data_IF_840080259708
#
_entry.id   IF_840080259708
#
_cell.length_a   1.000
_cell.length_b   1.000
_cell.length_c   1.000
_cell.angle_alpha   90.00
_cell.angle_beta   90.00
_cell.angle_gamma   90.00
#
_symmetry.space_group_name_H-M   'P 1'
#
loop_
_entity.id
_entity.type
_entity.pdbx_description
1 polymer ?
#
# COMPACT_ATOMS: atom_id res chain seq x y z
N UNK A 1 -4.67 14.48 -15.52
CA UNK A 1 -5.31 13.17 -15.37
C UNK A 1 -6.23 12.91 -14.42
N UNK A 2 -7.30 12.35 -14.51
CA UNK A 2 -8.32 12.38 -13.57
C UNK A 2 -8.07 10.94 -13.05
N UNK A 3 -8.21 10.43 -11.82
CA UNK A 3 -9.13 9.31 -11.20
C UNK A 3 -10.30 8.60 -10.62
N UNK A 4 -10.96 8.95 -11.06
CA UNK A 4 -12.23 8.95 -10.60
C UNK A 4 -12.81 7.85 -9.50
N UNK A 5 -12.12 6.91 -9.88
CA UNK A 5 -12.75 5.48 -9.26
C UNK A 5 -11.17 5.50 -8.46
N UNK A 6 -10.51 6.48 -8.01
CA UNK A 6 -9.67 6.04 -6.73
C UNK A 6 -10.06 6.75 -5.60
N UNK A 7 -10.79 6.71 -5.07
CA UNK A 7 -11.33 7.33 -3.50
C UNK A 7 -11.12 6.46 -2.57
N UNK A 8 -10.62 5.43 -2.38
CA UNK A 8 -10.15 4.84 -1.43
C UNK A 8 -8.96 5.94 -0.23
N UNK A 9 -9.21 5.45 1.03
CA UNK A 9 -8.12 6.08 2.05
C UNK A 9 -7.48 4.66 1.98
N UNK A 10 -5.88 4.77 2.18
CA UNK A 10 -4.74 4.05 3.04
C UNK A 10 -4.35 4.63 3.83
N UNK A 11 -3.28 3.75 4.73
CA UNK A 11 -2.40 4.23 5.67
C UNK A 11 -1.15 3.55 5.34
N UNK A 12 -0.36 4.53 5.73
CA UNK A 12 0.89 4.06 5.06
C UNK A 12 2.46 3.84 6.75
N UNK A 13 2.68 3.22 6.81
CA UNK A 13 3.91 3.11 8.26
C UNK A 13 4.84 2.81 7.65
N UNK A 14 6.06 3.64 8.11
CA UNK A 14 7.39 3.63 7.90
C UNK A 14 7.92 4.19 9.47
N UNK A 15 8.92 3.56 9.43
CA UNK A 15 9.96 3.19 10.95
C UNK A 15 11.36 4.13 10.47
N UNK A 16 11.40 5.06 11.07
CA UNK A 16 12.97 5.47 11.36
C UNK A 16 13.90 5.05 12.26
N UNK A 17 14.54 5.87 12.37
CA UNK A 17 15.70 5.27 13.23
C UNK A 17 14.94 6.03 14.86
N UNK A 18 14.52 6.74 14.68
CA UNK A 18 14.34 7.39 15.90
C UNK A 18 12.67 7.72 16.20
N UNK A 19 11.78 6.55 15.60
CA UNK A 19 10.35 5.78 15.58
C UNK A 19 9.90 5.83 14.22
N UNK A 20 8.09 5.66 14.48
CA UNK A 20 7.41 5.36 13.49
C UNK A 20 6.82 6.25 12.70
N UNK A 21 6.26 6.29 11.81
CA UNK A 21 5.79 7.72 10.96
C UNK A 21 4.80 6.88 10.21
N UNK A 22 3.57 7.27 10.71
CA UNK A 22 2.13 7.25 10.00
C UNK A 22 1.64 7.94 9.09
N UNK A 23 1.19 7.95 8.06
CA UNK A 23 0.59 9.13 7.09
C UNK A 23 -0.81 8.58 6.35
N UNK A 24 -2.03 9.10 6.30
CA UNK A 24 -3.34 8.30 5.53
C UNK A 24 -3.43 9.35 4.45
N UNK A 25 -2.90 8.55 3.43
CA UNK A 25 -3.65 9.11 2.32
C UNK A 25 -4.95 8.96 1.33
N UNK A 26 -5.28 10.09 1.09
CA UNK A 26 -6.93 10.04 0.24
C UNK A 26 -6.73 9.76 -1.05
N UNK A 27 -7.95 9.42 -1.54
CA UNK A 27 -8.65 9.53 -2.60
C UNK A 27 -6.96 8.42 -3.53
N UNK A 28 -6.76 7.18 -3.41
CA UNK A 28 -6.10 6.19 -3.93
C UNK A 28 -7.25 5.33 -4.12
N UNK A 29 -6.36 4.08 -5.46
CA UNK A 29 -6.64 2.61 -5.72
C UNK A 29 -5.96 1.77 -4.70
N UNK A 30 -6.52 0.74 -4.25
CA UNK A 30 -5.75 -0.17 -3.56
C UNK A 30 -6.56 -1.45 -3.83
N UNK A 31 -6.02 -2.52 -4.55
CA UNK A 31 -6.62 -3.71 -4.59
C UNK A 31 -5.27 -4.91 -4.12
N UNK A 32 -5.71 -5.57 -3.18
CA UNK A 32 -5.55 -6.65 -2.28
C UNK A 32 -5.56 -7.89 -3.07
N UNK A 33 -4.46 -8.77 -2.85
CA UNK A 33 -4.93 -10.44 -3.09
C UNK A 33 -4.70 -10.74 -4.99
N UNK A 34 -4.13 -10.16 -5.40
CA UNK A 34 -3.97 -10.28 -6.87
C UNK A 34 -3.46 -11.38 -7.35
N UNK A 35 -2.97 -12.07 -6.66
CA UNK A 35 -2.39 -13.53 -7.49
C UNK A 35 -3.02 -14.73 -6.33
N UNK A 36 -3.99 -14.30 -5.78
CA UNK A 36 -4.74 -15.90 -4.77
C UNK A 36 -5.54 -16.77 -5.71
N UNK A 37 -4.70 -17.77 -5.02
CA UNK A 37 -5.25 -19.28 -5.59
C UNK A 37 -5.77 -20.27 -4.43
N UNK A 38 -6.43 -20.84 -4.49
CA UNK A 38 -6.53 -22.25 -4.08
C UNK A 38 -6.14 -23.32 -4.41
N UNK A 39 -5.14 -23.96 -3.45
CA UNK A 39 -4.26 -24.96 -3.25
C UNK A 39 -5.63 -26.17 -2.26
N UNK A 40 -4.68 -27.67 -2.72
CA UNK A 40 -4.93 -28.46 -2.22
C UNK A 40 -5.04 -28.72 -0.91
N UNK A 41 -4.26 -27.73 -0.03
CA UNK A 41 -4.40 -27.72 1.62
C UNK A 41 -5.23 -26.27 1.56
N UNK A 42 -6.06 -25.67 1.00
CA UNK A 42 -6.80 -24.64 0.85
C UNK A 42 -6.58 -23.19 0.85
N UNK A 43 -7.11 -22.02 0.90
CA UNK A 43 -6.32 -20.86 -0.08
C UNK A 43 -5.43 -20.43 0.76
N UNK A 44 -4.03 -20.39 -0.20
CA UNK A 44 -3.16 -20.16 0.34
C UNK A 44 -2.91 -18.11 -0.10
N UNK A 45 -2.19 -18.07 1.25
CA UNK A 45 -2.46 -16.63 1.64
C UNK A 45 -1.58 -15.71 0.83
N UNK A 46 -2.12 -14.71 -0.28
CA UNK A 46 -1.23 -13.75 -1.08
C UNK A 46 -0.98 -12.76 -0.56
N UNK A 47 -0.04 -12.15 -0.37
CA UNK A 47 0.20 -10.89 -0.04
C UNK A 47 0.61 -9.96 -1.01
N UNK A 48 0.02 -10.06 -2.41
CA UNK A 48 0.14 -9.66 -3.58
C UNK A 48 -0.64 -8.30 -3.60
N UNK A 49 -0.45 -7.58 -4.17
CA UNK A 49 -1.00 -5.72 -4.00
C UNK A 49 -0.77 -4.59 -4.63
N UNK A 50 -1.65 -3.92 -5.52
CA UNK A 50 -1.69 -2.76 -6.10
C UNK A 50 -2.02 -1.58 -5.48
N UNK A 51 -1.34 -0.61 -5.45
CA UNK A 51 -1.89 1.09 -5.18
C UNK A 51 -1.07 1.66 -5.76
N UNK A 52 -2.24 2.49 -6.45
CA UNK A 52 -2.41 3.74 -7.19
C UNK A 52 -2.42 5.27 -6.35
N UNK A 53 -1.03 6.08 -6.30
CA UNK A 53 -1.67 7.11 -5.49
C UNK A 53 -1.69 8.37 -6.47
N UNK A 54 -3.06 9.13 -6.90
CA UNK A 54 -2.57 9.63 -7.94
C UNK A 54 -1.89 11.30 -7.50
N UNK A 55 -1.10 12.00 -8.25
CA UNK A 55 0.22 12.58 -8.12
C UNK A 55 -0.84 13.97 -7.18
N UNK A 56 0.09 14.18 -5.99
CA UNK A 56 -0.79 15.40 -4.99
C UNK A 56 -1.11 15.05 -3.66
N UNK A 57 -1.35 13.55 -3.73
CA UNK A 57 -2.08 12.22 -2.60
C UNK A 57 -1.78 12.16 -1.61
N UNK A 58 0.32 11.99 -2.11
CA UNK A 58 1.13 11.28 -1.28
C UNK A 58 2.06 10.70 -2.27
N UNK A 59 2.95 10.27 -0.99
CA UNK A 59 4.21 9.30 -1.70
C UNK A 59 4.47 7.97 -0.72
N UNK A 60 5.10 6.74 -1.30
CA UNK A 60 5.49 5.96 -0.85
C UNK A 60 6.78 5.41 -1.07
N UNK A 61 7.76 4.42 -0.14
CA UNK A 61 8.75 3.50 -0.46
C UNK A 61 8.74 2.40 0.01
N UNK A 62 10.04 1.53 -1.02
CA UNK A 62 9.82 0.25 -0.89
C UNK A 62 9.82 0.41 0.71
N UNK A 63 9.59 -1.39 1.22
CA UNK A 63 9.44 -1.32 2.98
C UNK A 63 8.56 -0.75 3.57
N UNK A 64 8.06 0.46 3.32
CA UNK A 64 6.00 1.02 4.04
C UNK A 64 5.55 -0.20 3.75
N UNK A 65 4.94 -0.72 5.39
CA UNK A 65 3.81 -1.18 5.13
C UNK A 65 2.17 -0.23 4.85
N UNK A 66 1.45 -0.72 4.03
CA UNK A 66 0.32 -0.24 3.60
C UNK A 66 -0.48 -1.24 4.12
N UNK A 67 -1.65 -0.60 4.79
CA UNK A 67 -3.00 -0.48 5.45
C UNK A 67 -4.24 -0.39 5.06
N UNK A 68 -5.52 -0.85 4.28
CA UNK A 68 -6.83 -0.38 3.53
C UNK A 68 -7.32 0.38 4.70
N UNK A 69 -7.57 1.24 4.11
CA UNK A 69 -8.45 2.27 5.13
C UNK A 69 -7.29 3.47 5.79
N UNK A 70 -8.33 3.64 7.14
CA UNK A 70 -7.50 4.49 8.09
C UNK A 70 -7.35 3.30 9.26
N UNK A 71 -5.29 3.20 9.35
CA UNK A 71 -5.36 2.06 10.26
C UNK A 71 -4.85 2.87 11.86
N UNK A 72 -4.45 1.79 12.75
CA UNK A 72 -4.40 2.15 14.09
C UNK A 72 -3.25 3.68 14.07
N UNK A 73 -3.38 4.42 15.17
CA UNK A 73 -1.98 5.19 15.35
C UNK A 73 -1.34 5.04 15.98
N UNK A 74 -1.13 4.32 16.37
CA UNK A 74 0.08 3.34 17.35
C UNK A 74 0.35 1.94 16.97
N UNK A 75 1.61 2.17 16.20
CA UNK A 75 1.56 0.27 16.25
C UNK A 75 2.84 -0.70 17.03
N UNK A 76 2.71 -1.46 17.46
CA UNK A 76 4.32 -2.22 17.39
C UNK A 76 4.54 -2.69 16.42
N UNK A 77 6.03 -1.77 16.00
CA UNK A 77 6.60 -2.20 14.17
C UNK A 77 6.32 -4.06 14.53
N UNK A 78 7.23 -4.39 15.65
CA UNK A 78 7.69 -5.86 15.06
C UNK A 78 6.69 -6.74 15.32
N UNK A 79 5.58 -6.12 15.41
CA UNK A 79 4.36 -7.39 15.40
C UNK A 79 3.27 -7.02 14.40
N UNK A 80 3.27 -5.99 14.11
CA UNK A 80 2.41 -4.83 13.14
C UNK A 80 3.16 -5.75 11.28
N UNK A 81 2.76 -7.07 11.26
CA UNK A 81 3.82 -7.10 9.96
C UNK A 81 2.64 -7.75 9.13
N UNK A 82 3.03 -8.08 7.65
CA UNK A 82 2.03 -8.66 6.98
C UNK A 82 1.75 -9.82 6.88
N UNK A 83 0.68 -10.50 6.81
CA UNK A 83 0.71 -12.37 7.32
C UNK A 83 0.34 -12.44 8.90
N UNK A 84 0.60 -11.36 10.36
CA UNK A 84 -0.13 -11.34 11.02
C UNK A 84 -1.18 -10.51 11.57
N UNK A 85 -1.00 -9.35 10.85
CA UNK A 85 -2.35 -8.20 10.44
C UNK A 85 -2.93 -8.54 9.18
N UNK A 86 -4.34 -8.68 9.21
CA UNK A 86 -4.94 -8.78 8.36
C UNK A 86 -5.00 -7.48 7.39
N UNK A 87 -5.01 -7.37 6.22
CA UNK A 87 -5.24 -6.74 5.08
C UNK A 87 -3.86 -5.89 5.18
N UNK A 88 -2.68 -6.02 5.92
CA UNK A 88 -1.45 -5.42 5.78
C UNK A 88 -0.33 -5.75 4.52
N UNK A 89 -0.32 -5.06 4.08
CA UNK A 89 0.63 -5.06 3.41
C UNK A 89 2.30 -4.33 3.07
N UNK A 90 3.39 -5.05 2.44
CA UNK A 90 4.36 -4.26 2.13
C UNK A 90 4.82 -4.24 0.84
N UNK A 91 5.42 -2.69 1.14
CA UNK A 91 5.24 -1.82 -0.51
C UNK A 91 6.85 -3.07 -0.87
N UNK A 92 6.76 -3.74 -2.12
CA UNK A 92 7.88 -4.17 -2.24
C UNK A 92 8.62 -3.49 -3.99
N UNK A 93 8.01 -2.98 -4.53
CA UNK A 93 8.35 -1.74 -5.82
C UNK A 93 7.71 -0.64 -6.06
N UNK A 94 7.91 0.54 -6.38
CA UNK A 94 7.44 2.03 -6.51
C UNK A 94 7.80 2.05 -8.29
N UNK A 95 6.96 2.71 -8.37
CA UNK A 95 6.95 3.03 -10.04
C UNK A 95 6.32 4.46 -10.40
N UNK A 96 6.95 5.27 -10.72
CA UNK A 96 6.57 6.45 -11.07
C UNK A 96 6.14 6.77 -12.74
N UNK A 97 4.66 7.06 -12.73
CA UNK A 97 4.46 7.37 -13.72
C UNK A 97 4.01 8.50 -14.89
N UNK A 98 4.69 9.24 -15.36
CA UNK A 98 4.61 10.72 -15.81
C UNK A 98 4.19 10.77 -17.67
N UNK A 99 3.49 11.54 -17.65
CA UNK A 99 2.93 12.17 -19.22
C UNK A 99 3.03 14.19 -19.40
N UNK A 100 4.01 14.11 -20.27
CA UNK A 100 4.63 15.37 -21.00
C UNK A 100 5.47 16.19 -19.35
N UNK A 101 6.37 15.00 -18.90
CA UNK A 101 6.94 15.53 -17.88
C UNK A 101 6.67 15.53 -16.35
N UNK A 102 4.70 15.64 -16.37
CA UNK A 102 4.59 15.83 -15.38
C UNK A 102 3.96 14.60 -14.38
N UNK A 103 4.11 14.05 -13.17
CA UNK A 103 3.80 13.02 -12.49
C UNK A 103 2.24 12.93 -12.52
N UNK A 104 1.53 11.57 -13.34
CA UNK A 104 0.32 11.38 -13.22
C UNK A 104 -0.14 10.21 -12.05
N UNK A 105 0.56 9.70 -11.70
CA UNK A 105 0.68 8.84 -10.31
C UNK A 105 1.67 7.93 -10.28
N UNK A 106 1.63 7.52 -8.90
CA UNK A 106 2.90 6.29 -8.61
C UNK A 106 2.09 5.24 -7.88
N UNK A 107 2.42 4.01 -8.79
CA UNK A 107 1.69 2.32 -8.53
C UNK A 107 2.83 1.63 -7.79
N UNK A 108 2.42 1.07 -6.55
CA UNK A 108 3.16 0.34 -5.84
C UNK A 108 2.32 -0.42 -5.46
N UNK A 109 3.48 -1.61 -4.83
CA UNK A 109 3.06 -2.81 -4.74
C UNK A 109 3.87 -3.92 -4.45
N UNK A 110 3.23 -5.28 -4.67
CA UNK A 110 3.93 -6.79 -3.95
C UNK A 110 3.62 -7.43 -5.55
N UNK A 111 4.50 -8.25 -6.12
CA UNK A 111 4.13 -9.26 -6.68
C UNK A 111 3.86 -10.41 -6.28
#
# INVERSE_FOLDING_TARGET
>A
MEYPLCDMDVTIYRKHADGGERRVLHGCCYQWGLNSRQTVAGLQKDLAFLLVIPAGRGEVQVGDRVFPGIGPKQVDWFRFVPGVVEGLSQVAYVRPYYLDGRLCHTEAGRK
#
